data_IF_290890443634
#
_entry.id   IF_290890443634
#
_cell.length_a   1.000
_cell.length_b   1.000
_cell.length_c   1.000
_cell.angle_alpha   90.00
_cell.angle_beta   90.00
_cell.angle_gamma   90.00
#
_symmetry.space_group_name_H-M   'P 1'
#
loop_
_entity.id
_entity.type
_entity.pdbx_description
1 polymer ?
#
# COMPACT_ATOMS: atom_id res chain seq x y z
N UNK A 1 -4.32 9.25 -8.04
CA UNK A 1 -3.95 9.64 -6.44
C UNK A 1 -4.69 9.11 -5.32
N UNK A 2 -3.87 8.54 -3.73
CA UNK A 2 -4.82 7.62 -3.17
C UNK A 2 -5.19 9.12 -2.13
N UNK A 3 -6.77 8.55 -1.68
CA UNK A 3 -7.02 9.62 -0.91
C UNK A 3 -6.25 10.11 0.37
N UNK A 4 -5.64 9.49 1.13
CA UNK A 4 -4.58 10.30 1.78
C UNK A 4 -3.41 11.31 1.21
N UNK A 5 -3.00 11.23 -0.22
CA UNK A 5 -2.70 12.33 -0.82
C UNK A 5 -3.71 13.59 -0.86
N UNK A 6 -4.96 12.90 -1.60
CA UNK A 6 -5.91 14.06 -1.36
C UNK A 6 -6.34 15.15 -0.31
N UNK A 7 -5.92 14.36 0.86
CA UNK A 7 -6.56 14.97 2.47
C UNK A 7 -4.84 15.70 2.65
N UNK A 8 -3.77 15.04 1.98
CA UNK A 8 -2.36 15.74 2.90
C UNK A 8 -2.23 16.90 1.88
N UNK A 9 -2.14 17.16 0.41
CA UNK A 9 -2.63 18.35 -0.32
C UNK A 9 -4.07 19.08 -0.09
N UNK A 10 -4.65 19.40 0.65
CA UNK A 10 -5.67 20.17 1.34
C UNK A 10 -5.42 20.30 2.39
N UNK A 11 -5.06 19.71 2.99
CA UNK A 11 -4.53 20.52 4.59
C UNK A 11 -3.16 21.49 4.07
N UNK A 12 -2.24 20.98 3.62
CA UNK A 12 -1.31 21.64 3.36
C UNK A 12 -1.55 23.24 1.87
N UNK A 13 -2.65 23.17 1.40
CA UNK A 13 -3.20 24.23 1.00
C UNK A 13 -3.95 25.23 1.90
N UNK A 14 -4.84 24.40 2.39
CA UNK A 14 -5.77 25.43 3.97
C UNK A 14 -4.33 25.90 4.84
N UNK A 15 -3.64 25.18 4.89
CA UNK A 15 -2.74 25.42 5.79
C UNK A 15 -1.87 27.27 5.41
N UNK A 16 -1.66 27.27 3.54
CA UNK A 16 -1.28 28.06 3.07
C UNK A 16 -1.94 29.09 2.51
N UNK A 17 -3.21 28.89 2.36
CA UNK A 17 -4.00 29.71 1.88
C UNK A 17 -4.27 30.79 2.97
N UNK A 18 -3.29 32.09 3.19
CA UNK A 18 -3.48 33.16 4.15
C UNK A 18 -4.78 33.91 4.30
N UNK A 19 -4.95 33.39 5.74
CA UNK A 19 -5.51 34.04 6.56
C UNK A 19 -7.28 33.91 6.57
N UNK A 20 -7.43 33.07 5.25
CA UNK A 20 -9.23 33.20 5.15
C UNK A 20 -9.76 31.99 5.31
N UNK A 21 -8.96 30.72 5.60
CA UNK A 21 -9.75 29.40 6.40
C UNK A 21 -10.20 29.12 8.05
N UNK A 22 -11.24 29.01 8.11
CA UNK A 22 -11.34 28.98 9.83
C UNK A 22 -10.71 27.87 10.61
N UNK A 23 -10.50 28.53 11.86
CA UNK A 23 -9.97 27.57 12.60
C UNK A 23 -10.83 26.43 12.89
N UNK A 24 -12.33 26.08 12.31
CA UNK A 24 -12.91 25.25 12.22
C UNK A 24 -12.77 23.89 11.02
N UNK A 25 -12.70 24.73 9.83
CA UNK A 25 -11.84 24.11 8.72
C UNK A 25 -10.52 23.60 9.03
N UNK A 26 -9.95 23.78 9.23
CA UNK A 26 -8.70 23.18 9.56
C UNK A 26 -8.53 22.08 10.59
N UNK A 27 -9.34 22.34 11.56
CA UNK A 27 -10.00 21.16 12.73
C UNK A 27 -10.02 19.94 11.91
N UNK A 28 -11.26 20.52 11.19
CA UNK A 28 -11.73 19.03 10.30
C UNK A 28 -10.97 18.81 9.16
N UNK A 29 -10.30 19.29 8.60
CA UNK A 29 -8.88 18.70 7.84
C UNK A 29 -7.72 17.68 8.59
N UNK A 30 -7.50 18.08 9.49
CA UNK A 30 -6.66 17.64 10.55
C UNK A 30 -7.53 16.30 11.16
N UNK A 31 -8.39 16.60 11.44
CA UNK A 31 -9.01 15.17 12.03
C UNK A 31 -9.31 14.36 10.58
N UNK A 32 -9.81 14.72 9.35
CA UNK A 32 -9.75 13.59 8.22
C UNK A 32 -8.64 13.37 7.86
N UNK A 33 -7.32 13.45 8.17
CA UNK A 33 -6.20 13.33 7.71
C UNK A 33 -5.54 12.30 8.80
N UNK A 34 -5.67 12.48 9.93
CA UNK A 34 -5.32 11.44 11.19
C UNK A 34 -6.45 10.41 11.36
N UNK A 35 -7.66 10.24 10.34
CA UNK A 35 -8.51 9.11 10.34
C UNK A 35 -7.83 8.28 9.39
N UNK A 36 -7.39 9.26 8.09
CA UNK A 36 -7.13 8.33 7.12
C UNK A 36 -5.71 8.06 7.36
N UNK A 37 -5.19 8.77 8.25
CA UNK A 37 -3.37 8.15 7.75
C UNK A 37 -3.78 6.55 9.04
N UNK A 38 -4.72 7.33 10.12
CA UNK A 38 -4.97 5.44 10.61
C UNK A 38 -5.70 4.59 9.93
N UNK A 39 -6.57 4.51 9.21
CA UNK A 39 -6.64 3.52 8.33
C UNK A 39 -6.22 3.13 7.18
N UNK A 40 -5.16 4.09 7.10
CA UNK A 40 -4.24 3.12 5.65
C UNK A 40 -3.50 2.47 6.15
N UNK A 41 -2.31 3.04 7.48
CA UNK A 41 -1.66 2.03 8.36
C UNK A 41 -2.36 0.73 9.17
N UNK A 42 -3.48 0.70 9.25
CA UNK A 42 -4.30 -0.27 9.83
C UNK A 42 -4.43 -1.30 8.61
N UNK A 43 -4.83 -1.07 7.40
CA UNK A 43 -5.00 -1.46 6.23
C UNK A 43 -3.56 -2.42 5.84
N UNK A 44 -2.71 -1.15 5.63
CA UNK A 44 -1.51 -1.65 5.14
C UNK A 44 -1.13 -3.07 6.69
N UNK A 45 -0.66 -3.03 7.36
CA UNK A 45 -0.79 -4.02 8.48
C UNK A 45 -1.45 -5.43 8.43
N UNK A 46 -2.79 -5.05 8.10
CA UNK A 46 -3.70 -6.14 7.58
C UNK A 46 -3.11 -6.98 6.77
N UNK A 47 -2.72 -6.05 5.87
CA UNK A 47 -2.20 -6.92 4.41
C UNK A 47 -0.77 -7.64 5.17
N UNK A 48 0.10 -6.70 5.87
CA UNK A 48 0.93 -7.64 6.10
C UNK A 48 1.00 -8.70 7.12
N UNK A 49 -0.41 -8.98 7.68
CA UNK A 49 -0.76 -10.12 8.44
C UNK A 49 -1.24 -11.13 7.49
N UNK A 50 -1.47 -11.03 6.51
CA UNK A 50 -2.08 -12.32 5.63
C UNK A 50 -1.25 -13.02 5.57
N UNK A 51 -1.62 -14.60 5.98
CA UNK A 51 -0.71 -15.72 5.78
C UNK A 51 -0.71 -16.40 4.11
N UNK A 52 0.44 -15.56 3.85
CA UNK A 52 1.12 -16.46 2.54
C UNK A 52 2.32 -15.97 1.72
N UNK A 53 2.92 -15.56 0.64
CA UNK A 53 3.99 -15.13 0.34
C UNK A 53 4.60 -14.04 1.32
N UNK A 54 5.62 -14.07 1.33
CA UNK A 54 6.70 -13.30 2.68
C UNK A 54 6.67 -11.51 1.72
N UNK A 55 6.90 -11.78 0.45
CA UNK A 55 7.39 -10.83 0.09
C UNK A 55 6.59 -9.34 0.07
N UNK A 56 4.70 -9.65 -0.64
CA UNK A 56 4.32 -8.28 0.25
C UNK A 56 3.48 -8.17 1.13
N UNK A 57 4.03 -9.46 2.59
CA UNK A 57 4.26 -9.00 3.74
C UNK A 57 5.50 -8.14 3.69
N UNK A 58 6.50 -8.16 3.37
CA UNK A 58 7.87 -7.26 3.36
C UNK A 58 7.39 -5.73 2.82
N UNK A 59 6.72 -5.43 1.64
CA UNK A 59 6.57 -4.18 1.10
C UNK A 59 5.58 -3.76 1.90
N UNK A 60 4.44 -4.37 2.51
CA UNK A 60 3.68 -3.70 3.39
C UNK A 60 4.13 -3.16 4.70
N UNK A 61 5.57 -4.39 5.30
CA UNK A 61 5.41 -3.51 6.57
C UNK A 61 7.09 -2.29 6.10
N UNK A 62 7.19 -2.23 4.87
CA UNK A 62 7.75 -1.39 4.37
C UNK A 62 7.23 0.19 4.05
N UNK A 63 6.05 0.25 3.69
CA UNK A 63 4.71 0.65 3.45
C UNK A 63 4.49 1.56 4.80
N UNK A 64 4.36 0.49 6.15
CA UNK A 64 3.69 1.19 7.33
C UNK A 64 4.81 1.88 7.93
N UNK A 65 6.55 1.35 7.50
CA UNK A 65 7.43 1.98 7.84
C UNK A 65 7.55 3.62 7.22
N UNK A 66 7.70 3.28 6.64
CA UNK A 66 7.67 4.88 5.74
C UNK A 66 6.56 6.04 5.73
N UNK A 67 5.31 5.46 6.12
CA UNK A 67 4.62 6.20 6.55
C UNK A 67 4.01 6.77 7.83
N UNK A 68 5.00 5.72 8.87
CA UNK A 68 5.27 6.13 10.49
C UNK A 68 6.17 6.94 10.15
N UNK A 69 7.87 6.94 9.18
CA UNK A 69 8.72 7.69 9.32
C UNK A 69 8.25 9.48 9.04
N UNK A 70 7.73 9.44 8.50
CA UNK A 70 7.07 11.28 8.03
C UNK A 70 6.44 11.66 9.14
N UNK A 71 5.91 10.96 10.79
CA UNK A 71 5.38 11.38 11.86
C UNK A 71 6.86 11.09 12.68
N UNK A 72 7.40 10.41 12.57
CA UNK A 72 8.30 9.89 13.91
C UNK A 72 9.84 10.58 14.08
N UNK A 73 10.31 10.32 12.86
CA UNK A 73 11.91 10.51 13.09
C UNK A 73 12.63 12.05 12.08
N UNK A 74 11.86 12.43 12.63
CA UNK A 74 11.97 14.30 12.86
C UNK A 74 12.19 15.03 13.94
N UNK A 75 13.72 14.84 14.82
CA UNK A 75 13.21 15.64 15.87
C UNK A 75 12.63 16.96 16.44
N UNK A 76 12.31 17.53 15.11
CA UNK A 76 11.83 19.38 15.48
C UNK A 76 10.25 18.73 14.72
N UNK A 77 9.56 17.80 14.39
CA UNK A 77 8.29 17.88 13.80
C UNK A 77 8.09 16.71 14.94
N UNK A 78 8.22 16.12 15.69
CA UNK A 78 7.26 15.10 16.52
C UNK A 78 7.07 16.48 17.68
N UNK A 79 7.80 17.17 18.50
CA UNK A 79 7.41 18.12 18.81
C UNK A 79 6.57 19.37 18.76
N UNK A 80 6.72 19.65 17.33
CA UNK A 80 5.79 20.84 16.85
C UNK A 80 4.67 19.97 16.67
N UNK A 81 4.23 19.26 16.07
CA UNK A 81 2.79 18.06 16.51
C UNK A 81 2.49 17.98 17.64
N UNK A 82 3.60 17.84 18.70
CA UNK A 82 2.76 17.47 19.75
C UNK A 82 2.44 18.48 20.72
N UNK A 83 2.94 19.52 20.28
CA UNK A 83 2.75 21.32 21.12
C UNK A 83 1.26 21.42 20.51
N UNK A 84 0.77 21.25 19.03
CA UNK A 84 -0.22 20.79 18.86
C UNK A 84 -1.58 20.28 18.96
N UNK A 85 -1.02 19.65 19.72
CA UNK A 85 -2.18 18.18 20.03
C UNK A 85 -1.77 17.20 18.99
N UNK A 86 -0.94 16.42 17.90
CA UNK A 86 -1.07 15.51 17.13
C UNK A 86 0.40 14.58 17.94
N UNK A 87 -0.33 13.59 18.58
CA UNK A 87 1.03 12.53 18.69
C UNK A 87 0.81 10.80 18.29
N UNK A 88 1.97 10.73 18.26
CA UNK A 88 1.95 9.22 17.82
C UNK A 88 2.04 8.19 18.71
N UNK A 89 1.06 6.97 19.12
CA UNK A 89 0.96 6.44 20.20
C UNK A 89 -0.01 4.96 19.87
N UNK A 90 0.97 3.81 20.10
CA UNK A 90 0.85 2.66 19.46
C UNK A 90 1.08 2.57 18.31
N UNK A 91 2.00 3.26 17.17
CA UNK A 91 1.82 3.05 16.10
C UNK A 91 0.85 3.98 15.14
N UNK A 92 -0.13 4.49 15.81
CA UNK A 92 -0.81 5.29 15.07
C UNK A 92 -1.24 6.91 15.36
N UNK A 93 -1.38 7.70 14.99
CA UNK A 93 -1.74 9.32 15.06
C UNK A 93 -3.32 9.11 16.25
N UNK A 94 -2.99 9.88 17.16
CA UNK A 94 -3.96 10.55 18.53
C UNK A 94 -3.97 12.08 18.03
N UNK A 95 -5.48 12.82 18.32
CA UNK A 95 -5.66 13.89 18.21
C UNK A 95 -6.12 14.33 19.11
N UNK A 96 -5.63 15.49 20.12
CA UNK A 96 -6.35 16.16 21.01
C UNK A 96 -6.60 17.36 20.02
N UNK A 97 -8.20 17.25 19.58
CA UNK A 97 -8.84 18.60 19.20
C UNK A 97 -8.95 20.13 20.03
N UNK A 98 -8.97 19.83 21.64
CA UNK A 98 -8.93 20.98 22.81
C UNK A 98 -7.24 21.86 22.32
N UNK A 99 -6.21 21.01 22.34
CA UNK A 99 -4.83 21.68 22.39
C UNK A 99 -4.90 21.98 20.87
N UNK A 100 -5.18 21.20 19.74
CA UNK A 100 -4.59 22.15 18.81
C UNK A 100 -6.28 23.78 18.40
N UNK A 101 -7.31 23.48 18.58
CA UNK A 101 -8.28 24.43 18.75
C UNK A 101 -7.46 26.08 19.90
N UNK A 102 -6.95 25.46 20.98
CA UNK A 102 -5.77 26.30 21.69
C UNK A 102 -4.43 27.01 20.88
N UNK A 103 -4.09 25.97 20.11
CA UNK A 103 -2.54 26.78 19.50
C UNK A 103 -2.88 27.36 17.93
N UNK A 104 -4.53 27.13 17.48
CA UNK A 104 -5.19 27.89 16.89
C UNK A 104 -5.32 29.46 17.36
N UNK A 105 -5.77 29.43 18.65
CA UNK A 105 -6.18 30.57 18.96
C UNK A 105 -4.93 31.20 19.79
N UNK A 106 -3.76 30.76 20.49
CA UNK A 106 -2.70 31.31 20.54
C UNK A 106 -1.51 31.54 19.64
N UNK A 107 -1.42 30.77 18.30
CA UNK A 107 -0.55 30.90 17.75
C UNK A 107 -0.77 30.61 16.50
N UNK A 108 -1.78 31.22 15.66
CA UNK A 108 -2.64 30.65 14.29
C UNK A 108 -1.93 30.48 13.30
N UNK A 109 -0.93 31.50 13.17
CA UNK A 109 0.44 31.46 11.77
C UNK A 109 1.65 30.14 12.03
N UNK A 110 2.14 30.27 13.22
CA UNK A 110 2.75 28.61 13.49
C UNK A 110 2.04 27.40 13.08
N UNK A 111 0.89 27.46 14.03
CA UNK A 111 0.07 26.05 13.75
C UNK A 111 0.38 25.78 12.86
N UNK A 112 -0.42 27.10 11.56
CA UNK A 112 -1.01 26.71 9.58
C UNK A 112 0.39 26.40 9.86
N UNK A 113 1.16 26.72 9.85
CA UNK A 113 3.14 26.17 9.00
C UNK A 113 3.20 24.76 9.31
N UNK A 114 3.14 24.54 10.70
CA UNK A 114 3.06 23.01 11.52
C UNK A 114 2.51 22.34 10.74
N UNK A 115 1.13 22.45 10.45
CA UNK A 115 0.09 21.58 9.70
C UNK A 115 0.26 21.47 8.54
N UNK A 116 0.60 22.74 7.45
CA UNK A 116 1.24 22.64 5.71
C UNK A 116 2.47 22.18 5.76
N UNK A 117 3.46 21.93 6.91
CA UNK A 117 4.71 21.23 6.55
C UNK A 117 4.61 20.04 6.95
N UNK A 118 3.36 19.38 7.98
CA UNK A 118 3.32 18.18 7.93
C UNK A 118 2.02 17.85 7.02
N UNK A 119 1.36 18.40 6.33
CA UNK A 119 0.40 17.58 5.21
C UNK A 119 1.56 17.92 3.74
N UNK A 120 2.83 18.67 3.85
CA UNK A 120 3.24 18.22 2.55
C UNK A 120 4.59 16.77 2.63
N UNK A 121 5.20 16.51 3.66
CA UNK A 121 5.79 15.35 4.16
C UNK A 121 4.88 14.46 4.18
N UNK A 122 3.75 14.25 4.64
CA UNK A 122 2.61 13.06 4.27
C UNK A 122 2.30 12.95 2.50
N UNK A 123 2.33 14.15 1.77
CA UNK A 123 1.71 13.90 0.47
C UNK A 123 3.03 13.48 -0.76
N UNK A 124 3.94 14.17 -0.30
CA UNK A 124 5.46 13.68 -0.47
C UNK A 124 5.67 12.14 -0.25
N UNK A 125 5.56 11.64 1.19
CA UNK A 125 6.03 10.37 1.13
C UNK A 125 5.09 9.50 0.42
N UNK A 126 3.45 9.63 0.83
CA UNK A 126 2.53 8.81 -0.45
C UNK A 126 2.44 9.04 -1.78
N UNK A 127 3.41 10.04 -2.38
CA UNK A 127 3.48 10.13 -3.93
C UNK A 127 5.08 9.47 -3.98
N UNK A 128 5.42 9.28 -3.00
CA UNK A 128 7.00 8.07 -3.37
C UNK A 128 6.45 6.84 -2.81
N UNK A 129 5.56 6.20 -2.30
CA UNK A 129 5.06 5.03 -2.15
C UNK A 129 4.70 4.54 -3.56
N UNK A 130 3.56 5.25 -4.62
CA UNK A 130 2.92 5.87 -5.24
C UNK A 130 3.77 5.55 -6.71
N UNK A 131 5.10 6.06 -6.54
CA UNK A 131 6.36 6.00 -7.52
C UNK A 131 6.69 5.52 -8.17
N UNK A 132 7.54 4.61 -9.11
CA UNK A 132 7.79 3.59 -9.80
C UNK A 132 9.37 2.86 -9.20
N UNK A 133 9.21 3.54 -8.40
CA UNK A 133 10.22 2.68 -7.10
C UNK A 133 10.05 2.75 -5.83
N UNK A 134 8.10 3.36 -6.01
CA UNK A 134 7.78 2.79 -4.38
C UNK A 134 7.22 1.82 -4.27
N UNK A 135 7.44 1.46 -2.79
CA UNK A 135 6.91 -0.33 -2.50
C UNK A 135 5.57 -0.52 -3.44
N UNK A 136 4.65 0.35 -3.70
CA UNK A 136 3.46 -0.18 -4.14
C UNK A 136 3.92 -0.73 -6.36
N UNK A 137 4.85 0.05 -6.43
CA UNK A 137 5.14 -0.29 -7.94
C UNK A 137 5.77 -1.60 -7.96
N UNK A 138 6.66 -1.64 -7.06
CA UNK A 138 7.60 -2.87 -6.54
C UNK A 138 6.89 -4.20 -6.50
N UNK A 139 5.88 -4.22 -5.77
CA UNK A 139 4.92 -5.37 -5.00
C UNK A 139 3.76 -5.27 -6.40
N UNK A 140 3.57 -4.59 -7.10
CA UNK A 140 2.66 -4.35 -8.35
C UNK A 140 3.77 -5.47 -9.27
N UNK A 141 5.29 -4.85 -9.85
CA UNK A 141 6.00 -5.91 -10.87
C UNK A 141 6.29 -6.83 -10.01
N UNK A 142 6.75 -7.42 -8.75
CA UNK A 142 6.61 -8.87 -8.30
C UNK A 142 5.22 -9.56 -8.75
N UNK A 143 4.18 -9.12 -8.56
CA UNK A 143 2.91 -9.99 -8.51
C UNK A 143 2.97 -10.08 -10.00
N UNK A 144 3.43 -9.36 -11.26
CA UNK A 144 3.26 -9.61 -13.01
C UNK A 144 4.40 -10.74 -12.67
N UNK A 145 5.28 -10.46 -12.34
CA UNK A 145 6.43 -11.62 -12.60
C UNK A 145 5.46 -13.05 -12.33
N UNK A 146 5.04 -13.03 -11.19
CA UNK A 146 4.26 -14.25 -10.68
C UNK A 146 3.51 -14.59 -11.44
N UNK A 147 2.90 -13.49 -12.22
CA UNK A 147 1.51 -14.17 -12.76
C UNK A 147 1.72 -14.85 -13.92
N UNK A 148 3.39 -14.45 -14.84
CA UNK A 148 3.68 -14.45 -15.89
C UNK A 148 4.19 -16.15 -15.88
N UNK A 149 4.95 -16.28 -14.10
CA UNK A 149 5.70 -17.44 -13.68
C UNK A 149 4.23 -18.52 -13.80
N UNK A 150 3.21 -18.36 -13.45
CA UNK A 150 1.85 -19.27 -13.10
C UNK A 150 1.45 -19.40 -14.62
N UNK A 151 1.44 -18.31 -15.57
CA UNK A 151 0.92 -18.52 -17.14
C UNK A 151 2.01 -19.92 -17.79
N UNK A 152 3.22 -19.62 -17.29
CA UNK A 152 4.35 -20.44 -18.04
C UNK A 152 4.49 -21.77 -17.63
N UNK A 153 3.81 -21.85 -16.23
CA UNK A 153 3.50 -23.14 -15.61
C UNK A 153 2.59 -24.35 -16.07
N UNK A 154 1.38 -23.27 -16.21
CA UNK A 154 0.07 -23.29 -17.01
C UNK A 154 0.17 -24.00 -18.11
N UNK A 155 1.00 -23.48 -19.08
CA UNK A 155 1.06 -23.75 -20.11
C UNK A 155 1.89 -24.96 -20.19
N UNK A 156 3.11 -25.52 -19.50
CA UNK A 156 3.64 -26.88 -19.29
C UNK A 156 3.02 -27.39 -19.10
N UNK A 157 2.13 -27.48 -17.71
CA UNK A 157 1.16 -28.17 -17.20
C UNK A 157 0.16 -28.93 -18.65
N UNK A 158 -0.56 -28.14 -19.43
CA UNK A 158 -1.18 -27.86 -20.52
C UNK A 158 -0.41 -29.20 -21.53
N UNK A 159 0.74 -28.76 -22.19
CA UNK A 159 1.75 -29.33 -23.05
C UNK A 159 2.10 -30.60 -22.19
N UNK A 160 2.44 -31.27 -21.18
CA UNK A 160 2.21 -32.15 -20.64
C UNK A 160 1.53 -33.27 -20.31
N UNK A 161 0.18 -32.51 -20.19
CA UNK A 161 -1.31 -33.31 -20.18
C UNK A 161 -1.47 -33.46 -21.66
N UNK A 162 -1.09 -33.04 -22.98
CA UNK A 162 -1.09 -33.34 -24.68
C UNK A 162 -0.14 -34.36 -24.49
N UNK A 163 1.23 -34.21 -24.29
CA UNK A 163 1.81 -35.63 -24.15
C UNK A 163 1.67 -36.69 -24.29
N UNK A 164 0.88 -36.67 -22.48
CA UNK A 164 0.48 -37.77 -21.87
C UNK A 164 -0.77 -38.44 -22.68
N UNK A 165 -1.68 -37.71 -23.49
CA UNK A 165 -2.94 -38.20 -23.77
C UNK A 165 -2.02 -38.25 -25.38
N UNK A 166 -1.01 -38.20 -26.25
CA UNK A 166 -0.64 -38.57 -27.08
C UNK A 166 0.42 -39.97 -27.09
N UNK A 167 1.08 -40.27 -25.96
CA UNK A 167 1.54 -41.77 -25.24
C UNK A 167 0.53 -42.59 -25.14
N UNK A 168 -0.23 -42.38 -24.83
CA UNK A 168 -1.67 -43.06 -24.45
C UNK A 168 -2.39 -43.96 -25.97
N UNK A 169 -2.53 -42.49 -26.70
CA UNK A 169 -3.19 -43.06 -28.02
C UNK A 169 -2.11 -44.03 -28.98
N UNK A 170 -1.13 -43.61 -28.93
CA UNK A 170 0.34 -44.13 -29.89
C UNK A 170 0.20 -45.40 -28.94
N UNK A 171 0.42 -46.03 -27.77
CA UNK A 171 0.64 -47.04 -26.80
C UNK A 171 -0.79 -48.58 -27.45
N UNK A 172 -2.22 -47.04 -27.34
CA UNK A 172 -3.38 -48.23 -27.84
C UNK A 172 -2.87 -48.93 -29.46
N UNK A 173 -3.27 -47.99 -30.07
CA UNK A 173 -3.16 -48.40 -31.29
C UNK A 173 -1.68 -49.60 -32.01
N UNK A 174 -0.69 -49.32 -30.99
CA UNK A 174 0.33 -50.61 -31.35
C UNK A 174 -0.26 -51.53 -30.77
N UNK A 175 -1.67 -52.13 -29.65
CA UNK A 175 -1.87 -52.84 -29.29
C UNK A 175 -2.81 -53.78 -30.04
N UNK A 176 -3.66 -52.64 -30.77
CA UNK A 176 -4.64 -52.84 -31.85
C UNK A 176 -3.75 -53.89 -32.82
N UNK A 177 -3.05 -52.84 -33.13
CA UNK A 177 -2.49 -53.72 -34.41
C UNK A 177 -1.29 -54.68 -34.18
N UNK A 178 -0.89 -55.13 -33.24
CA UNK A 178 -0.16 -56.20 -32.79
C UNK A 178 -1.53 -57.52 -32.74
N UNK A 179 -2.33 -56.63 -32.13
CA UNK A 179 -3.53 -57.95 -32.08
C UNK A 179 -4.24 -58.56 -33.28
N UNK A 180 -4.55 -57.39 -34.36
CA UNK A 180 -4.76 -57.93 -35.91
C UNK A 180 -3.55 -58.47 -36.49
N UNK A 181 -2.59 -58.43 -36.28
CA UNK A 181 -1.40 -59.33 -37.15
C UNK A 181 -1.46 -60.44 -36.56
N UNK A 182 -1.62 -60.78 -35.21
CA UNK A 182 -1.65 -62.18 -34.90
C UNK A 182 -3.10 -62.61 -35.05
N UNK A 183 -3.85 -62.15 -35.57
CA UNK A 183 -5.34 -63.34 -35.84
C UNK A 183 -5.52 -63.29 -37.65
N UNK A 184 -4.18 -62.38 -38.44
CA UNK A 184 -4.20 -63.02 -39.53
C UNK A 184 -3.23 -64.20 -40.26
N UNK A 185 -2.40 -64.33 -39.04
CA UNK A 185 -1.38 -65.87 -39.31
C UNK A 185 -1.98 -67.16 -38.84
N UNK A 186 -2.65 -67.05 -38.28
CA UNK A 186 -3.08 -68.50 -37.57
C UNK A 186 -4.63 -69.24 -38.75
#
# INVERSE_FOLDING_TARGET
MSDLQIQAGSLSQLASDGKTVSPQDLTSAVTALVSFFNTSTATVRTAAALPGDPVPAQDAKGIDQALMSTVANEPGSTNALAAIGITVQAGALSLNVKQLAQALDSNPDTTRATLGQWGQRIDRSASQELDATGHVSDAFSKLQHQARKLDAQQSALASAGQATAAYRSTASQRQVGLATYQSSIG
#
